data_IF_303788465904
#
_entry.id   IF_303788465904
#
_cell.length_a   1.000
_cell.length_b   1.000
_cell.length_c   1.000
_cell.angle_alpha   90.00
_cell.angle_beta   90.00
_cell.angle_gamma   90.00
#
_symmetry.space_group_name_H-M   'P 1'
#
loop_
_entity.id
_entity.type
_entity.pdbx_description
1 polymer ?
#
# COMPACT_ATOMS: atom_id res chain seq x y z
N UNK A 1 2.19 -18.62 21.34
CA UNK A 1 2.90 -17.43 21.10
C UNK A 1 1.99 -16.77 20.09
N UNK A 2 0.93 -16.55 20.33
CA UNK A 2 -0.11 -15.78 18.97
C UNK A 2 0.78 -14.16 18.86
N UNK A 3 1.16 -13.44 19.82
CA UNK A 3 0.96 -12.14 19.30
C UNK A 3 3.11 -12.08 19.00
N UNK A 4 3.62 -12.82 19.39
CA UNK A 4 5.23 -13.13 18.62
C UNK A 4 5.28 -12.93 16.96
N UNK A 5 4.57 -13.52 16.58
CA UNK A 5 4.18 -13.20 14.94
C UNK A 5 3.49 -12.34 14.81
N UNK A 6 2.66 -10.90 15.55
CA UNK A 6 2.38 -9.76 15.07
C UNK A 6 3.67 -9.24 14.15
N UNK A 7 3.81 -8.33 13.35
CA UNK A 7 4.97 -7.63 12.83
C UNK A 7 5.11 -5.99 13.32
N UNK A 8 5.95 -5.72 12.95
CA UNK A 8 6.28 -3.83 12.95
C UNK A 8 4.83 -3.26 12.11
N UNK A 9 4.40 -2.66 12.62
CA UNK A 9 3.07 -1.80 11.86
C UNK A 9 4.01 -0.59 11.56
N UNK A 10 3.65 -0.16 10.11
CA UNK A 10 4.61 0.92 9.43
C UNK A 10 3.53 2.45 10.21
N UNK A 11 4.83 3.53 10.57
CA UNK A 11 3.85 4.53 10.43
C UNK A 11 3.64 5.51 9.73
N UNK A 12 2.82 6.15 9.87
CA UNK A 12 2.16 6.88 8.57
C UNK A 12 3.01 7.42 7.40
N UNK A 13 4.24 7.84 7.81
CA UNK A 13 5.15 8.73 6.79
C UNK A 13 5.91 7.23 5.90
N UNK A 14 6.33 6.40 6.72
CA UNK A 14 6.97 5.43 5.98
C UNK A 14 5.54 4.55 4.52
N UNK A 15 4.05 4.58 5.18
CA UNK A 15 3.24 4.13 4.41
C UNK A 15 3.19 5.20 3.42
N UNK A 16 3.02 6.05 3.71
CA UNK A 16 2.61 7.16 2.54
C UNK A 16 4.16 7.36 1.08
N UNK A 17 4.83 7.05 2.13
CA UNK A 17 6.55 7.55 1.37
C UNK A 17 6.69 6.01 0.56
N UNK A 18 6.69 4.91 0.85
CA UNK A 18 5.95 3.62 0.56
C UNK A 18 4.80 3.20 -0.87
N UNK A 19 4.14 4.30 -0.53
CA UNK A 19 2.97 4.26 -1.64
C UNK A 19 3.42 5.12 -3.09
N UNK A 20 3.93 6.28 -2.50
CA UNK A 20 4.38 7.44 -3.12
C UNK A 20 5.57 6.92 -3.99
N UNK A 21 6.50 6.05 -3.71
CA UNK A 21 7.68 5.32 -4.24
C UNK A 21 7.47 4.52 -5.34
N UNK A 22 6.20 3.47 -4.98
CA UNK A 22 6.02 2.76 -5.57
C UNK A 22 5.07 2.91 -6.98
N UNK A 23 4.01 4.36 -6.38
CA UNK A 23 3.58 4.55 -7.48
C UNK A 23 4.60 5.79 -8.69
N UNK A 24 5.08 6.45 -8.59
CA UNK A 24 6.41 7.29 -8.99
C UNK A 24 7.00 6.12 -10.03
N UNK A 25 7.39 4.87 -9.41
CA UNK A 25 8.14 3.93 -10.30
C UNK A 25 7.03 3.43 -11.22
N UNK A 26 6.12 3.34 -10.85
CA UNK A 26 4.70 2.92 -12.05
C UNK A 26 4.70 3.65 -13.54
N UNK A 27 4.84 5.19 -12.78
CA UNK A 27 4.59 6.17 -13.60
C UNK A 27 6.17 6.37 -14.59
N UNK A 28 7.14 5.89 -14.08
CA UNK A 28 8.32 6.28 -14.75
C UNK A 28 8.61 5.19 -15.97
N UNK A 29 7.67 4.01 -15.79
CA UNK A 29 7.89 3.40 -16.27
C UNK A 29 7.01 3.72 -18.12
N UNK A 30 5.98 4.18 -18.12
CA UNK A 30 5.22 4.47 -19.00
C UNK A 30 5.91 5.58 -20.01
N UNK A 31 6.07 5.54 -21.43
CA UNK A 31 6.01 6.48 -22.55
C UNK A 31 5.14 7.39 -22.67
N UNK A 32 5.25 8.57 -22.36
CA UNK A 32 4.02 9.55 -22.63
C UNK A 32 4.52 10.14 -23.91
N UNK A 33 3.95 10.33 -25.07
CA UNK A 33 4.03 11.06 -26.21
C UNK A 33 2.81 12.06 -26.43
N UNK A 34 1.68 12.37 -25.77
CA UNK A 34 0.63 12.77 -25.49
C UNK A 34 0.09 12.95 -24.58
N UNK A 35 -1.66 13.89 -24.32
CA UNK A 35 -2.16 13.97 -23.27
C UNK A 35 -2.76 13.07 -22.82
N UNK A 36 -3.23 12.57 -23.68
CA UNK A 36 -4.14 10.35 -23.70
C UNK A 36 -2.95 10.04 -22.28
N UNK A 37 -1.83 9.70 -23.25
CA UNK A 37 -0.94 8.79 -22.13
C UNK A 37 -0.23 9.30 -21.08
N UNK A 38 -0.15 10.69 -21.31
CA UNK A 38 0.05 11.74 -19.52
C UNK A 38 -1.16 10.95 -18.56
N UNK A 39 -2.41 11.24 -19.13
CA UNK A 39 -3.45 10.88 -18.37
C UNK A 39 -3.46 9.49 -17.53
N UNK A 40 -3.22 8.47 -18.78
CA UNK A 40 -3.10 7.25 -18.10
C UNK A 40 -1.70 7.19 -16.78
N UNK A 41 -0.86 7.60 -17.58
CA UNK A 41 0.28 7.73 -16.80
C UNK A 41 -0.02 8.21 -15.07
N UNK A 42 -0.26 9.42 -14.84
CA UNK A 42 -0.99 9.37 -13.53
C UNK A 42 -2.11 9.09 -13.40
N UNK A 43 -3.36 8.17 -13.75
CA UNK A 43 -3.84 7.19 -13.55
C UNK A 43 -3.48 5.80 -12.61
N UNK A 44 -2.36 6.06 -13.39
CA UNK A 44 -1.48 4.72 -13.04
C UNK A 44 -1.00 5.05 -11.60
N UNK A 45 -0.75 6.02 -11.06
CA UNK A 45 0.07 6.50 -10.31
C UNK A 45 -0.93 6.34 -8.87
N UNK A 46 -1.91 7.35 -9.46
CA UNK A 46 -3.59 7.04 -8.39
C UNK A 46 -3.10 5.22 -8.28
N UNK A 47 -3.92 4.56 -8.78
CA UNK A 47 -4.37 3.10 -9.07
C UNK A 47 -2.95 2.62 -7.98
N UNK A 48 -2.14 2.84 -8.27
CA UNK A 48 -0.77 2.14 -7.34
C UNK A 48 -1.00 2.76 -6.16
N UNK A 49 -0.77 3.92 -5.82
CA UNK A 49 -0.75 4.08 -4.16
C UNK A 49 -2.16 4.00 -3.55
N UNK A 50 -2.96 3.95 -3.98
CA UNK A 50 -4.47 3.23 -3.49
C UNK A 50 -4.18 1.72 -3.04
N UNK A 51 -3.62 0.81 -3.90
CA UNK A 51 -3.50 -0.61 -3.56
C UNK A 51 -2.59 -0.54 -2.84
N UNK A 52 -1.43 0.11 -3.05
CA UNK A 52 -0.65 -0.02 -1.98
C UNK A 52 -1.14 0.33 -0.55
N UNK A 53 -1.74 1.40 -0.34
CA UNK A 53 -1.95 1.66 0.96
C UNK A 53 -3.02 0.45 1.61
N UNK A 54 -4.07 0.28 0.89
CA UNK A 54 -5.52 -0.42 1.12
C UNK A 54 -4.91 -2.00 1.25
N UNK A 55 -3.82 -2.12 0.67
CA UNK A 55 -3.01 -3.98 0.95
C UNK A 55 -2.22 -4.09 2.16
N UNK A 56 -1.73 -2.93 2.64
CA UNK A 56 -0.61 -2.97 3.71
C UNK A 56 -1.38 -2.68 4.63
N UNK A 57 -2.67 -2.06 5.03
CA UNK A 57 -3.81 -1.48 5.91
C UNK A 57 -4.30 -2.60 6.17
N UNK A 58 -4.98 -3.54 5.07
CA UNK A 58 -5.53 -5.08 4.87
C UNK A 58 -4.85 -5.63 6.03
N UNK A 59 -3.22 -5.97 5.50
CA UNK A 59 -2.51 -6.89 5.92
C UNK A 59 -1.97 -6.52 7.68
N UNK A 60 -2.57 -5.38 7.81
CA UNK A 60 -2.06 -4.72 9.44
C UNK A 60 -3.04 -5.57 10.16
N UNK A 61 -4.19 -5.43 9.56
CA UNK A 61 -5.75 -5.78 10.09
C UNK A 61 -5.55 -7.31 10.42
N UNK A 62 -5.12 -7.79 9.27
CA UNK A 62 -5.32 -9.31 9.10
C UNK A 62 -4.21 -10.07 10.09
N UNK A 63 -3.22 -9.46 10.39
CA UNK A 63 -2.08 -10.23 11.83
C UNK A 63 -2.74 -9.69 12.67
N UNK A 64 -3.20 -9.02 13.39
CA UNK A 64 -3.65 -9.25 14.94
C UNK A 64 -4.48 -10.32 15.12
N UNK A 65 -4.79 -11.04 16.24
CA UNK A 65 -6.17 -12.01 16.50
C UNK A 65 -6.96 -11.11 16.27
N UNK A 66 -7.93 -11.91 16.48
CA UNK A 66 -9.43 -11.26 17.27
C UNK A 66 -9.76 -11.38 18.65
N UNK A 67 -9.69 -10.71 19.19
CA UNK A 67 -9.84 -10.98 20.48
C UNK A 67 -11.35 -11.83 21.29
N UNK A 68 -12.04 -11.94 20.57
CA UNK A 68 -13.61 -12.81 20.33
C UNK A 68 -12.62 -14.13 20.78
N UNK A 69 -11.69 -14.63 19.59
CA UNK A 69 -11.14 -16.01 19.60
C UNK A 69 -10.28 -16.18 20.48
N UNK A 70 -9.90 -15.28 21.51
CA UNK A 70 -8.79 -15.50 22.37
C UNK A 70 -9.21 -16.91 23.38
N UNK A 71 -8.90 -17.85 24.23
CA UNK A 71 -9.33 -18.14 25.22
C UNK A 71 -9.02 -17.41 26.74
N UNK A 72 -9.61 -17.72 27.48
CA UNK A 72 -10.12 -16.91 28.56
C UNK A 72 -8.66 -16.86 29.44
#
# INVERSE_FOLDING_TARGET
MIFEKIPTVPTSDELIDKAFRRATRAKAGKTVRDNDSAMRAHESMIMTSGNILSDNLSNVVRRFPNFDDLPD
#
